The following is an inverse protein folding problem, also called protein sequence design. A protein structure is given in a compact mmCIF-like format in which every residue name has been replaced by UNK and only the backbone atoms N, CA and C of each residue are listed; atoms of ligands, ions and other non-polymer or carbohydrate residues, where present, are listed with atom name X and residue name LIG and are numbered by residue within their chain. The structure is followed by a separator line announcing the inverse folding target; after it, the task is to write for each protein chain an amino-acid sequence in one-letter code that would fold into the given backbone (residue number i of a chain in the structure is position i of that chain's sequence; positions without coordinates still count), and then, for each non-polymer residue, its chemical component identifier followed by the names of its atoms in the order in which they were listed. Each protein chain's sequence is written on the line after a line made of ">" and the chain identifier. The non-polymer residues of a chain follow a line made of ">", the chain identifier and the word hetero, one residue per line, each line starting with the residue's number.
data_IF_128236482689
#
_entry.id   IF_128236482689
#
_cell.length_a   1.000
_cell.length_b   1.000
_cell.length_c   1.000
_cell.angle_alpha   90.00
_cell.angle_beta   90.00
_cell.angle_gamma   90.00
#
_symmetry.space_group_name_H-M   'P 1'
#
loop_
_entity.id
_entity.type
_entity.pdbx_description
1 polymer ?
#
# COMPACT_ATOMS: atom_id res chain seq x y z
N UNK A 1 12.20 -19.91 -2.88
CA UNK A 1 10.70 -20.03 -2.83
C UNK A 1 10.40 -19.49 -1.33
N UNK A 2 10.30 -18.43 -0.90
CA UNK A 2 9.99 -17.72 0.15
C UNK A 2 8.47 -17.18 0.63
N UNK A 3 7.86 -18.00 -0.36
CA UNK A 3 6.24 -17.41 -0.22
C UNK A 3 5.48 -17.97 1.19
N UNK A 4 5.98 -18.88 2.06
CA UNK A 4 5.79 -19.26 3.54
C UNK A 4 5.95 -18.75 4.63
N UNK A 5 6.50 -17.51 4.66
CA UNK A 5 7.00 -17.17 5.87
C UNK A 5 6.13 -16.72 6.82
N UNK A 6 4.62 -16.13 6.51
CA UNK A 6 3.88 -15.57 6.89
C UNK A 6 2.28 -16.18 6.67
N UNK A 7 1.64 -16.45 7.65
CA UNK A 7 0.41 -17.06 7.76
C UNK A 7 -0.73 -16.36 7.58
N UNK A 8 -0.68 -14.59 8.01
CA UNK A 8 -1.41 -13.81 8.18
C UNK A 8 -0.81 -12.25 7.42
N UNK A 9 -1.74 -11.64 7.17
CA UNK A 9 -1.31 -10.21 6.39
C UNK A 9 -0.83 -9.55 7.66
N UNK A 10 -1.19 -9.37 8.80
CA UNK A 10 -0.72 -8.66 9.92
C UNK A 10 0.59 -8.67 10.47
N UNK A 11 1.30 -9.98 9.90
CA UNK A 11 2.97 -10.57 9.92
C UNK A 11 3.57 -10.11 9.30
N UNK A 12 2.97 -10.29 7.79
CA UNK A 12 3.93 -9.24 7.23
C UNK A 12 3.96 -7.99 7.00
N UNK A 13 3.06 -7.47 7.85
CA UNK A 13 2.80 -5.56 8.14
C UNK A 13 3.55 -5.74 9.07
N UNK A 14 3.57 -6.46 10.25
CA UNK A 14 4.65 -6.21 10.83
C UNK A 14 6.09 -6.31 10.92
N UNK A 15 6.30 -7.42 10.08
CA UNK A 15 7.34 -7.48 9.62
C UNK A 15 8.03 -6.22 8.94
N UNK A 16 7.46 -5.46 7.52
CA UNK A 16 7.76 -4.76 7.06
C UNK A 16 8.18 -3.60 8.07
N UNK A 17 7.67 -3.62 8.28
CA UNK A 17 7.72 -2.15 9.93
C UNK A 17 8.24 -2.30 10.60
N UNK A 18 9.50 -3.49 10.92
CA UNK A 18 10.46 -3.88 11.22
C UNK A 18 11.52 -4.00 10.82
N UNK A 19 11.93 -4.09 9.76
CA UNK A 19 13.29 -5.26 8.88
C UNK A 19 12.98 -4.21 7.77
N UNK A 20 12.19 -3.38 7.29
CA UNK A 20 12.10 -2.28 5.95
C UNK A 20 12.46 -0.68 6.34
N UNK A 21 13.02 -0.06 5.54
CA UNK A 21 13.19 1.18 5.78
C UNK A 21 12.13 2.18 5.55
N UNK A 22 11.98 3.20 6.19
CA UNK A 22 10.67 4.21 5.88
C UNK A 22 10.66 4.67 4.45
N UNK A 23 11.32 4.07 3.45
CA UNK A 23 10.51 4.96 2.10
C UNK A 23 9.98 3.32 1.70
N UNK A 24 10.65 2.00 2.36
CA UNK A 24 10.07 0.31 1.90
C UNK A 24 8.29 0.42 2.71
N UNK A 25 8.55 0.80 3.90
CA UNK A 25 7.18 0.70 4.90
C UNK A 25 6.10 1.78 4.36
N UNK A 26 6.61 3.03 3.70
CA UNK A 26 6.14 4.03 3.36
C UNK A 26 5.00 3.91 2.06
N UNK A 27 5.51 3.02 1.03
CA UNK A 27 5.16 2.12 -0.41
C UNK A 27 3.97 1.35 0.26
N UNK A 28 4.13 0.46 1.11
CA UNK A 28 3.41 -0.39 1.14
C UNK A 28 2.11 -0.21 2.68
N UNK A 29 2.27 1.02 3.08
CA UNK A 29 1.20 2.01 3.61
C UNK A 29 0.34 2.27 2.46
N UNK A 30 1.00 3.17 1.76
CA UNK A 30 0.48 4.23 0.99
C UNK A 30 -0.86 2.51 -0.04
N UNK A 31 -0.21 1.47 -0.70
CA UNK A 31 -0.36 0.52 -1.15
C UNK A 31 -1.58 -0.17 -0.85
N UNK A 32 -1.82 -0.13 0.56
CA UNK A 32 -2.72 -0.11 1.83
C UNK A 32 -4.21 0.30 1.96
N UNK A 33 -3.36 1.61 2.25
CA UNK A 33 -4.26 2.39 1.62
C UNK A 33 -5.27 2.80 0.98
N UNK A 34 -4.62 2.38 -0.41
CA UNK A 34 -5.67 2.49 -1.66
C UNK A 34 -6.34 1.49 -2.23
N UNK A 35 -6.02 -0.23 -1.72
CA UNK A 35 -6.72 -1.11 -1.70
C UNK A 35 -7.64 -1.27 -0.76
N UNK A 36 -8.20 -0.33 0.58
CA UNK A 36 -8.84 -0.22 1.40
C UNK A 36 -9.78 0.62 0.82
N UNK A 37 -9.09 1.89 0.32
CA UNK A 37 -10.34 2.94 -0.48
C UNK A 37 -10.50 2.23 -1.86
N UNK A 38 -10.52 1.02 -2.39
CA UNK A 38 -10.97 0.64 -3.73
C UNK A 38 -11.93 -0.31 -3.18
N UNK A 39 -12.14 -1.46 -1.71
CA UNK A 39 -13.08 -1.76 -1.22
C UNK A 39 -13.91 -0.83 -0.36
N UNK A 40 -13.60 -0.28 -0.14
CA UNK A 40 -14.81 0.95 0.47
C UNK A 40 -15.29 1.32 -0.64
N UNK A 41 -14.93 1.68 -1.85
CA UNK A 41 -16.05 2.26 -3.09
C UNK A 41 -16.81 0.99 -3.36
N UNK A 42 -16.29 -0.41 -3.51
CA UNK A 42 -16.99 -1.32 -3.61
C UNK A 42 -18.37 -1.49 -2.64
N UNK A 43 -18.04 -1.52 -1.64
CA UNK A 43 -19.18 -1.72 -0.72
C UNK A 43 -19.86 -0.22 -1.02
N UNK A 44 -19.89 1.08 -0.87
CA UNK A 44 -20.51 2.45 -0.95
C UNK A 44 -21.34 2.81 -2.40
N UNK A 45 -20.52 1.76 -3.09
CA UNK A 45 -20.59 2.74 -4.56
C UNK A 45 -20.58 1.87 -5.89
N UNK A 46 -20.89 0.53 -5.46
CA UNK A 46 -20.58 -0.70 -6.06
C UNK A 46 -19.75 -0.45 -7.38
N UNK A 47 -18.35 0.72 -7.34
CA UNK A 47 -17.59 0.58 -8.23
C UNK A 47 -15.89 0.16 -7.55
N UNK A 48 -15.07 -1.17 -8.39
CA UNK A 48 -13.99 -0.91 -8.55
C UNK A 48 -13.09 -0.83 -9.42
N UNK A 49 -12.06 -0.47 -9.03
CA UNK A 49 -10.91 -0.46 -10.08
C UNK A 49 -10.03 -2.03 -10.12
N UNK A 50 -9.07 -1.85 -11.48
CA UNK A 50 -8.73 -3.37 -11.16
C UNK A 50 -6.95 -3.40 -10.60
N UNK A 51 -6.88 -4.61 -10.10
CA UNK A 51 -4.89 -4.82 -9.46
C UNK A 51 -4.48 -4.28 -9.67
N UNK A 52 -3.84 -4.28 -11.22
CA UNK A 52 -2.55 -3.15 -11.64
C UNK A 52 -2.91 -1.90 -11.62
N UNK A 53 -3.90 -1.32 -11.99
CA UNK A 53 -4.57 0.15 -11.65
C UNK A 53 -4.53 0.76 -10.08
N UNK A 54 -4.63 -0.31 -8.95
CA UNK A 54 -4.59 0.06 -8.03
C UNK A 54 -2.79 0.02 -7.53
N UNK A 55 -2.04 -0.48 -8.08
CA UNK A 55 -0.47 -0.56 -7.94
C UNK A 55 -0.09 0.60 -8.76
N UNK A 56 -0.39 0.98 -10.01
CA UNK A 56 0.31 2.33 -10.50
C UNK A 56 -0.72 3.61 -9.50
N UNK A 57 -1.66 3.44 -8.65
CA UNK A 57 -1.90 4.32 -8.46
C UNK A 57 -1.35 4.69 -6.89
N UNK A 58 -1.27 3.84 -6.25
CA UNK A 58 -0.10 3.95 -4.61
C UNK A 58 0.60 4.44 -5.03
N UNK A 59 1.48 3.74 -6.39
CA UNK A 59 2.86 4.68 -6.44
C UNK A 59 2.93 5.76 -6.57
N UNK A 60 1.97 6.54 -7.96
CA UNK A 60 2.11 7.82 -7.84
C UNK A 60 1.81 8.73 -6.61
N UNK A 61 0.90 8.24 -6.10
CA UNK A 61 0.32 8.75 -4.66
C UNK A 61 1.65 9.00 -3.30
N UNK A 62 2.29 7.66 -3.51
CA UNK A 62 3.38 7.90 -2.39
C UNK A 62 4.38 8.74 -2.97
N UNK A 63 4.57 9.04 -4.41
CA UNK A 63 5.55 9.80 -4.67
C UNK A 63 4.99 11.30 -4.86
N UNK A 64 4.19 11.33 -5.23
CA UNK A 64 3.67 13.17 -4.35
C UNK A 64 3.48 13.30 -2.85
N UNK A 65 2.79 12.37 -1.97
CA UNK A 65 3.71 12.51 -1.16
C UNK A 65 4.87 12.56 -0.59
N UNK A 66 5.78 11.68 -0.95
CA UNK A 66 7.19 12.01 -1.06
C UNK A 66 7.96 13.36 -1.68
N UNK A 67 7.28 13.68 -2.41
CA UNK A 67 7.93 15.08 -2.74
C UNK A 67 7.38 16.34 -2.05
N UNK A 68 6.01 16.49 -1.44
CA UNK A 68 6.16 17.30 -0.46
C UNK A 68 6.90 17.22 1.13
N UNK A 69 6.96 16.09 1.31
CA UNK A 69 8.27 15.95 2.58
C UNK A 69 9.17 16.00 2.57
N UNK A 70 9.87 16.24 1.27
CA UNK A 70 11.23 16.56 0.68
C UNK A 70 11.13 18.26 0.26
N UNK A 71 10.08 18.91 0.28
CA UNK A 71 10.19 20.34 -0.33
C UNK A 71 9.94 21.51 0.76
N UNK A 72 10.33 21.09 1.79
CA UNK A 72 10.58 21.72 3.35
C UNK A 72 11.87 21.71 3.49
#
# INVERSE_FOLDING_TARGET
>A
TYIHQFSEAKDVLLDICRTEDRETAGRAAMLMWVIWNNRNCSVWNASRESGRCLGAKAHQLWLKWRSVQHSN
#
